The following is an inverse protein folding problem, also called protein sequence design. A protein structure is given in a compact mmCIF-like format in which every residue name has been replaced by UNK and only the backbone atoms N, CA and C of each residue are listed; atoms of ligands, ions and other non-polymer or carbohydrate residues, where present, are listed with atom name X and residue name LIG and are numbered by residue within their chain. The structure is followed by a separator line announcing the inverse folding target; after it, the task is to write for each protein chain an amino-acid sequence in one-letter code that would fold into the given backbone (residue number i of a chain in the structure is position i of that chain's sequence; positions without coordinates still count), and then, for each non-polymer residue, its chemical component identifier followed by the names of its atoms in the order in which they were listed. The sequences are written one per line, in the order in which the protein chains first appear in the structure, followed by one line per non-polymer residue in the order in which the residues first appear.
data_IF_980049924156
#
_entry.id   IF_980049924156
#
_cell.length_a   1.000
_cell.length_b   1.000
_cell.length_c   1.000
_cell.angle_alpha   90.00
_cell.angle_beta   90.00
_cell.angle_gamma   90.00
#
_symmetry.space_group_name_H-M   'P 1'
#
loop_
_entity.id
_entity.type
_entity.pdbx_description
1 polymer ?
#
# COMPACT_ATOMS: atom_id res chain seq x y z
N UNK A 1 9.78 11.17 -9.54
CA UNK A 1 8.89 11.96 -8.93
C UNK A 1 8.91 11.82 -7.31
N UNK A 2 8.26 12.84 -6.70
CA UNK A 2 8.24 12.84 -5.17
C UNK A 2 6.87 11.84 -4.40
N UNK A 3 7.27 11.13 -3.67
CA UNK A 3 5.91 10.25 -3.27
C UNK A 3 6.18 10.26 -1.77
N UNK A 4 4.95 10.37 -1.30
CA UNK A 4 4.33 10.23 0.11
C UNK A 4 3.37 9.03 0.19
N UNK A 5 4.29 8.08 1.28
CA UNK A 5 3.69 6.94 1.69
C UNK A 5 2.72 6.86 2.82
N UNK A 6 1.75 6.65 3.21
CA UNK A 6 0.52 7.05 4.28
C UNK A 6 0.01 6.00 4.70
N UNK A 7 0.31 5.70 6.09
CA UNK A 7 -0.40 4.81 7.08
C UNK A 7 -1.61 5.86 8.24
N UNK A 8 -2.73 5.58 7.23
CA UNK A 8 -3.67 6.67 7.49
C UNK A 8 -4.41 6.31 9.08
N UNK A 9 -3.97 5.15 9.69
CA UNK A 9 -4.81 4.65 10.77
C UNK A 9 -3.95 6.08 12.13
N UNK A 10 -5.67 6.87 12.40
CA UNK A 10 -5.64 7.86 13.10
C UNK A 10 -6.56 6.88 14.50
N UNK A 11 -6.44 5.65 15.04
CA UNK A 11 -7.10 4.57 16.03
C UNK A 11 -6.50 5.01 17.26
N UNK A 12 -6.54 5.47 18.33
CA UNK A 12 -6.18 5.60 19.20
C UNK A 12 -6.49 4.96 20.35
N UNK A 13 -7.41 4.05 20.16
CA UNK A 13 -8.60 3.14 21.13
C UNK A 13 -7.92 2.04 20.65
N UNK A 14 -8.41 1.37 21.73
CA UNK A 14 -8.18 -0.43 21.72
C UNK A 14 -7.07 -0.76 21.86
N UNK A 15 -6.37 -2.36 20.92
CA UNK A 15 -5.11 -2.18 20.66
C UNK A 15 -4.45 -1.31 19.71
N UNK A 16 -5.04 -0.20 19.37
CA UNK A 16 -3.86 0.22 18.55
C UNK A 16 -3.41 1.88 19.79
N UNK A 17 -3.83 1.60 20.79
CA UNK A 17 -3.49 2.31 21.97
C UNK A 17 -1.80 1.77 22.57
N UNK A 18 -1.64 0.61 22.31
CA UNK A 18 -0.59 -0.42 22.74
C UNK A 18 0.21 -1.03 21.71
N UNK A 19 -0.39 -1.03 20.48
CA UNK A 19 -0.02 -1.58 19.57
C UNK A 19 0.67 -0.86 18.58
N UNK A 20 1.48 -0.52 18.13
CA UNK A 20 1.97 0.62 17.04
C UNK A 20 3.27 -0.63 16.00
N UNK A 21 2.22 -1.10 14.51
CA UNK A 21 3.01 -1.89 13.93
C UNK A 21 4.25 -0.89 12.97
N UNK A 22 4.89 -1.29 12.30
CA UNK A 22 5.24 -0.31 11.35
C UNK A 22 5.10 -0.77 9.82
N UNK A 23 4.42 -0.11 9.21
CA UNK A 23 3.89 -0.12 7.88
C UNK A 23 4.80 -0.91 6.58
N UNK A 24 4.97 -2.25 6.55
CA UNK A 24 5.51 -2.90 6.08
C UNK A 24 5.75 -2.97 4.82
N UNK A 25 4.15 -3.01 4.38
CA UNK A 25 3.99 -3.19 3.18
C UNK A 25 4.16 -1.81 2.02
N UNK A 26 4.00 -0.25 3.13
CA UNK A 26 4.25 1.14 2.60
C UNK A 26 6.05 0.69 2.05
N UNK A 27 6.82 0.48 2.94
CA UNK A 27 8.55 0.49 2.68
C UNK A 27 8.66 -0.74 1.92
N UNK A 28 7.71 -1.74 1.52
CA UNK A 28 7.95 -2.57 0.70
C UNK A 28 7.87 -1.97 -0.86
N UNK A 29 6.79 -1.66 -0.96
CA UNK A 29 6.86 -0.86 -2.38
C UNK A 29 7.33 0.22 -2.34
N UNK A 30 7.65 0.80 -1.85
CA UNK A 30 8.63 1.74 -1.71
C UNK A 30 10.00 1.57 -2.25
N UNK A 31 10.48 0.03 -1.83
CA UNK A 31 11.19 -0.51 -2.23
C UNK A 31 11.30 -0.59 -3.84
N UNK A 32 10.28 -0.79 -4.55
CA UNK A 32 10.47 -0.94 -6.11
C UNK A 32 10.41 -0.19 -6.79
N UNK A 33 10.94 1.34 -6.39
CA UNK A 33 10.94 2.32 -7.55
C UNK A 33 11.91 3.60 -6.33
N UNK A 34 13.44 2.82 -6.10
CA UNK A 34 14.19 3.24 -5.38
C UNK A 34 14.96 4.40 -5.81
N UNK A 35 14.59 5.31 -7.54
CA UNK A 35 15.17 6.06 -8.13
C UNK A 35 13.77 7.06 -7.67
N UNK A 36 12.71 7.27 -6.75
CA UNK A 36 12.40 8.43 -6.28
C UNK A 36 12.50 8.67 -5.00
N UNK A 37 12.46 9.99 -5.06
CA UNK A 37 12.47 10.77 -3.77
C UNK A 37 11.15 10.31 -2.78
N UNK A 38 11.40 9.56 -1.17
CA UNK A 38 10.28 9.21 -0.96
C UNK A 38 10.13 9.40 0.95
N UNK A 39 8.88 9.49 0.82
CA UNK A 39 8.84 9.91 2.58
C UNK A 39 7.98 9.00 3.22
N UNK A 40 8.03 8.87 4.39
CA UNK A 40 6.78 7.64 5.09
C UNK A 40 6.31 8.59 6.46
N UNK A 41 4.92 8.78 6.03
CA UNK A 41 3.89 9.68 7.17
C UNK A 41 2.84 8.83 7.98
N UNK A 42 3.23 8.34 8.78
CA UNK A 42 2.40 7.31 9.65
C UNK A 42 2.19 7.98 10.66
N UNK A 43 0.57 8.01 11.43
CA UNK A 43 -0.51 8.84 12.01
C UNK A 43 -0.34 8.14 12.73
N UNK A 44 0.09 6.65 13.31
CA UNK A 44 0.08 6.28 14.51
C UNK A 44 1.20 6.68 15.32
N UNK A 45 2.50 7.69 14.77
CA UNK A 45 3.52 7.46 15.21
C UNK A 45 4.27 9.27 14.77
N UNK A 46 4.07 9.87 14.21
CA UNK A 46 3.98 11.25 13.66
C UNK A 46 2.94 12.11 13.97
N UNK A 47 4.01 13.25 14.33
CA UNK A 47 2.94 14.81 14.82
C UNK A 47 1.91 14.91 13.96
N UNK A 48 1.05 14.36 14.09
CA UNK A 48 -0.40 15.35 12.77
C UNK A 48 -0.69 16.71 13.32
N UNK A 49 -0.89 17.70 12.37
CA UNK A 49 -1.41 19.16 12.53
C UNK A 49 -2.23 19.29 11.39
N UNK A 50 -3.54 19.16 11.11
CA UNK A 50 -3.80 19.05 9.51
C UNK A 50 -4.03 20.46 9.31
N UNK A 51 -3.61 21.45 8.75
CA UNK A 51 -3.17 23.01 8.31
C UNK A 51 -1.92 22.29 7.69
N UNK A 52 -0.78 22.41 8.73
CA UNK A 52 0.59 21.83 8.25
C UNK A 52 0.81 20.20 7.28
N UNK A 53 -0.02 19.17 7.60
CA UNK A 53 -0.45 18.22 6.99
C UNK A 53 -0.73 18.83 5.59
N UNK A 54 -1.68 19.45 5.12
CA UNK A 54 -2.45 19.64 4.26
C UNK A 54 -1.58 20.67 3.06
N UNK A 55 -0.96 21.24 3.96
CA UNK A 55 0.26 22.31 2.99
C UNK A 55 1.85 21.52 2.50
N UNK A 56 1.81 20.48 3.25
CA UNK A 56 3.22 19.80 3.25
C UNK A 56 2.81 18.59 1.91
N UNK A 57 1.09 18.79 1.60
CA UNK A 57 0.77 17.43 0.08
C UNK A 57 1.33 17.90 -1.20
N UNK A 58 1.30 19.49 -1.16
CA UNK A 58 1.32 20.07 -2.03
C UNK A 58 3.00 19.94 -3.10
N UNK A 59 3.87 19.25 -2.20
CA UNK A 59 5.55 19.02 -2.48
C UNK A 59 5.60 17.85 -3.13
N UNK A 60 4.52 16.78 -3.18
CA UNK A 60 4.47 15.44 -3.45
C UNK A 60 3.55 15.27 -5.23
N UNK A 61 4.10 14.87 -6.03
CA UNK A 61 3.53 14.28 -7.27
C UNK A 61 2.63 12.78 -7.02
N UNK A 62 3.04 12.45 -5.98
CA UNK A 62 2.14 10.79 -5.74
C UNK A 62 1.89 10.65 -3.92
N UNK A 63 0.94 10.47 -3.83
CA UNK A 63 0.46 9.72 -1.80
C UNK A 63 -0.02 8.28 -2.41
N UNK A 64 0.38 7.75 -1.85
CA UNK A 64 0.38 6.06 -1.47
C UNK A 64 -0.19 6.03 -0.50
N UNK A 65 -1.43 5.08 -0.21
CA UNK A 65 -1.89 5.16 0.82
C UNK A 65 -2.42 3.45 1.12
N UNK A 66 -2.02 3.24 2.17
CA UNK A 66 -2.22 1.67 2.50
C UNK A 66 -3.84 1.74 3.33
N UNK A 67 -4.71 1.18 2.96
CA UNK A 67 -5.96 0.77 3.88
C UNK A 67 -6.23 -0.69 4.19
N UNK A 68 -6.50 -0.87 6.09
CA UNK A 68 -7.66 -1.98 6.39
C UNK A 68 -8.86 -1.29 6.35
N UNK A 69 -10.09 -2.47 6.33
CA UNK A 69 -11.45 -1.60 6.74
C UNK A 69 -11.55 -0.45 7.74
N UNK A 70 -10.92 -1.02 8.89
CA UNK A 70 -11.65 0.00 9.77
C UNK A 70 -10.76 1.70 9.26
N UNK A 71 -9.83 1.66 8.61
CA UNK A 71 -8.67 2.84 8.46
C UNK A 71 -9.50 3.55 6.82
N UNK A 72 -10.45 2.87 6.03
CA UNK A 72 -10.49 3.01 4.67
C UNK A 72 -11.03 4.89 4.72
N UNK A 73 -12.23 4.96 5.48
CA UNK A 73 -12.88 6.67 5.69
C UNK A 73 -11.45 7.43 6.12
N UNK A 74 -10.44 7.44 6.74
CA UNK A 74 -9.23 8.04 7.15
C UNK A 74 -8.22 8.16 5.87
N UNK A 75 -8.06 6.95 5.14
CA UNK A 75 -7.87 6.99 3.50
C UNK A 75 -7.88 7.90 2.64
N UNK A 76 -9.52 7.54 2.48
CA UNK A 76 -10.35 8.52 1.83
C UNK A 76 -10.23 9.71 1.70
N UNK A 77 -10.05 10.44 3.48
CA UNK A 77 -10.17 11.42 3.35
C UNK A 77 -8.76 12.23 3.44
N UNK A 78 -7.72 11.40 3.41
CA UNK A 78 -6.13 11.66 2.74
C UNK A 78 -6.10 11.92 1.70
N UNK A 79 -6.50 10.94 0.82
CA UNK A 79 -7.23 10.96 -0.93
C UNK A 79 -7.16 12.14 -1.16
N UNK A 80 -8.56 12.84 -0.52
CA UNK A 80 -9.51 13.80 -1.23
C UNK A 80 -8.21 14.90 -0.53
N UNK A 81 -7.65 15.33 0.53
CA UNK A 81 -6.72 16.13 0.70
C UNK A 81 -5.72 16.41 -0.31
N UNK A 82 -5.05 15.22 -0.75
CA UNK A 82 -3.82 15.12 -1.78
C UNK A 82 -4.62 15.73 -3.15
N UNK A 83 -5.69 14.68 -4.06
CA UNK A 83 -5.99 15.71 -4.53
C UNK A 83 -6.54 16.67 -4.76
N UNK A 84 -6.92 17.49 -3.68
CA UNK A 84 -7.50 18.83 -3.70
C UNK A 84 -5.97 19.92 -3.53
N UNK A 85 -4.52 19.13 -3.78
CA UNK A 85 -3.55 19.39 -4.04
C UNK A 85 -2.92 19.42 -5.11
N UNK A 86 -3.38 18.74 -6.04
CA UNK A 86 -2.84 17.78 -7.46
C UNK A 86 -2.05 16.64 -7.72
N UNK A 87 -1.99 16.36 -5.92
CA UNK A 87 -0.92 14.80 -6.14
C UNK A 87 -2.02 13.67 -7.12
N UNK A 88 -1.36 12.86 -7.47
CA UNK A 88 -1.67 11.64 -8.06
C UNK A 88 -2.18 10.74 -6.92
N UNK A 89 -3.58 10.00 -6.57
CA UNK A 89 -3.91 8.87 -5.28
C UNK A 89 -4.09 7.41 -5.47
N UNK A 90 -2.92 7.53 -4.83
CA UNK A 90 -3.24 5.44 -4.93
C UNK A 90 -3.56 4.92 -3.62
N UNK A 91 -4.58 4.01 -3.54
CA UNK A 91 -5.02 3.36 -2.09
C UNK A 91 -4.78 1.73 -2.48
N UNK A 92 -4.32 1.20 -1.94
CA UNK A 92 -3.85 -0.24 -1.56
C UNK A 92 -4.33 -1.20 -0.54
N UNK A 93 -4.10 -2.20 0.15
CA UNK A 93 -3.73 -2.96 1.11
C UNK A 93 -5.67 -3.98 1.33
N UNK A 94 -5.75 -4.37 2.33
CA UNK A 94 -6.78 -5.58 2.49
C UNK A 94 -8.38 -4.88 1.92
N UNK A 95 -9.02 -3.83 2.30
CA UNK A 95 -10.23 -2.83 2.00
C UNK A 95 -9.90 -2.46 0.59
N UNK A 96 -9.08 -2.11 -0.15
CA UNK A 96 -8.90 -1.72 -1.55
C UNK A 96 -8.96 -3.35 -2.21
N UNK A 97 -8.60 -4.48 -1.80
CA UNK A 97 -8.59 -5.28 -2.43
C UNK A 97 -10.26 -6.31 -2.16
N UNK A 98 -10.43 -6.07 -1.46
CA UNK A 98 -12.16 -7.15 -0.48
C UNK A 98 -13.37 -5.96 -1.13
N UNK A 99 -13.38 -4.72 -1.57
CA UNK A 99 -14.29 -3.66 -1.69
C UNK A 99 -13.51 -3.02 -2.92
N UNK A 100 -13.43 -3.10 -3.82
CA UNK A 100 -12.72 -2.25 -4.63
C UNK A 100 -13.13 -1.08 -5.65
N UNK A 101 -14.64 -1.46 -5.52
CA UNK A 101 -15.51 -0.42 -6.67
C UNK A 101 -16.02 0.39 -5.41
N UNK A 102 -15.95 0.43 -4.28
CA UNK A 102 -16.07 1.61 -3.17
C UNK A 102 -15.05 1.73 -2.89
N UNK A 103 -13.60 1.89 -3.19
CA UNK A 103 -12.43 2.43 -3.51
C UNK A 103 -12.53 3.49 -4.54
N UNK A 104 -12.82 2.87 -5.60
CA UNK A 104 -12.32 3.55 -6.73
C UNK A 104 -13.36 4.22 -7.53
N UNK A 105 -15.04 4.16 -6.85
CA UNK A 105 -16.20 5.13 -7.29
C UNK A 105 -16.06 6.51 -6.73
N UNK A 106 -14.60 6.99 -5.55
CA UNK A 106 -14.96 8.36 -5.53
C UNK A 106 -13.81 8.76 -6.47
N UNK A 107 -14.03 9.84 -6.84
CA UNK A 107 -13.33 10.96 -8.07
C UNK A 107 -11.92 11.38 -7.21
N UNK A 108 -11.95 11.40 -6.40
CA UNK A 108 -10.56 11.54 -5.44
C UNK A 108 -9.29 10.54 -5.19
N UNK A 109 -9.76 9.20 -5.90
CA UNK A 109 -9.05 8.26 -6.09
C UNK A 109 -8.89 7.83 -7.44
N UNK A 110 -6.97 7.70 -7.86
CA UNK A 110 -6.94 7.87 -9.18
C UNK A 110 -6.77 5.83 -9.36
N UNK A 111 -6.26 5.94 -8.37
CA UNK A 111 -5.82 4.10 -8.39
C UNK A 111 -5.89 3.30 -7.34
N UNK A 112 -6.64 2.61 -7.86
CA UNK A 112 -7.11 1.00 -6.54
C UNK A 112 -6.14 0.30 -6.42
N UNK A 113 -5.46 -0.33 -5.81
CA UNK A 113 -4.59 -1.96 -5.82
C UNK A 113 -5.43 -2.72 -5.32
N UNK A 114 -5.37 -3.59 -5.81
CA UNK A 114 -5.86 -5.24 -5.11
C UNK A 114 -4.73 -6.15 -5.39
N UNK A 115 -4.89 -6.72 -4.19
CA UNK A 115 -3.62 -7.82 -4.30
C UNK A 115 -2.49 -7.53 -3.78
N UNK A 116 -1.53 -8.23 -3.91
CA UNK A 116 -0.15 -8.08 -3.66
C UNK A 116 0.41 -6.53 -4.62
N UNK A 117 0.70 -5.51 -3.76
CA UNK A 117 1.26 -4.54 -4.69
C UNK A 117 2.14 -4.09 -5.28
N UNK A 118 3.18 -5.02 -4.83
CA UNK A 118 4.44 -4.67 -5.58
C UNK A 118 4.83 -3.96 -7.01
N UNK A 119 4.63 -5.04 -7.56
CA UNK A 119 4.81 -5.09 -9.16
C UNK A 119 3.65 -4.11 -9.56
N UNK A 120 2.20 -3.94 -9.20
CA UNK A 120 1.57 -3.00 -9.64
C UNK A 120 1.94 -1.47 -9.68
N UNK A 121 2.57 -1.13 -8.34
CA UNK A 121 2.85 -0.55 -7.79
C UNK A 121 3.95 0.18 -8.79
N UNK A 122 5.01 -0.07 -8.97
CA UNK A 122 5.77 -0.03 -9.66
C UNK A 122 5.52 0.03 -11.36
N UNK A 123 4.13 -0.30 -12.26
CA UNK A 123 3.57 -0.14 -13.23
C UNK A 123 2.52 1.08 -13.10
N UNK A 124 2.33 1.29 -12.24
CA UNK A 124 1.54 2.78 -11.63
C UNK A 124 2.29 3.88 -11.84
N UNK A 125 3.46 3.89 -11.16
CA UNK A 125 4.21 4.48 -11.20
C UNK A 125 4.87 4.81 -12.27
N UNK A 126 5.78 3.87 -12.76
CA UNK A 126 6.32 3.55 -14.55
C UNK A 126 5.26 4.37 -15.76
N UNK A 127 4.19 4.14 -15.45
CA UNK A 127 2.62 4.72 -15.90
C UNK A 127 2.78 6.37 -15.66
N UNK A 128 2.84 7.04 -14.73
CA UNK A 128 2.92 8.20 -14.22
C UNK A 128 4.11 9.26 -14.66
N UNK A 129 4.78 8.53 -14.52
CA UNK A 129 6.38 9.37 -15.29
C UNK A 129 6.51 9.04 -17.03
N UNK A 130 5.70 8.53 -17.68
CA UNK A 130 5.54 8.93 -18.47
C UNK A 130 6.33 7.69 -19.83
N UNK A 131 6.81 6.58 -19.04
CA UNK A 131 7.61 5.75 -19.39
C UNK A 131 6.21 4.57 -20.44
N UNK A 132 6.00 5.59 -21.86
CA UNK A 132 5.68 4.65 -22.83
C UNK A 132 6.20 3.67 -23.22
N UNK A 133 7.14 2.73 -22.78
CA UNK A 133 8.02 1.71 -23.48
C UNK A 133 7.26 0.29 -23.06
N UNK A 134 5.93 0.16 -21.89
CA UNK A 134 5.05 -0.52 -22.02
C UNK A 134 4.04 -0.39 -21.23
N UNK A 135 3.37 0.47 -20.64
CA UNK A 135 2.13 0.27 -20.00
C UNK A 135 1.19 1.55 -20.79
N UNK A 136 -0.31 1.06 -20.96
CA UNK A 136 -1.13 1.52 -20.94
C UNK A 136 -1.84 1.22 -19.50
N UNK A 137 -2.92 2.31 -19.29
CA UNK A 137 -3.73 2.02 -17.60
C UNK A 137 -4.01 0.79 -18.01
N UNK A 138 -4.96 0.36 -19.14
CA UNK A 138 -5.19 -0.88 -19.41
C UNK A 138 -4.13 -2.11 -18.77
N UNK A 139 -3.00 -2.10 -19.14
CA UNK A 139 -2.09 -3.35 -19.19
C UNK A 139 -1.72 -3.77 -17.58
N UNK A 140 -2.09 -2.34 -16.52
CA UNK A 140 -1.54 -3.02 -15.52
C UNK A 140 -2.19 -3.72 -14.88
N UNK A 141 -1.88 -4.78 -13.98
CA UNK A 141 -2.78 -5.78 -13.64
C UNK A 141 -2.77 -5.64 -12.03
N UNK A 142 -3.58 -5.71 -11.42
CA UNK A 142 -4.22 -5.47 -10.07
C UNK A 142 -4.50 -4.04 -9.75
N UNK A 143 -5.18 -3.49 -10.69
CA UNK A 143 -5.61 -1.89 -10.46
C UNK A 143 -7.33 -2.38 -11.12
N UNK A 144 -8.06 -1.31 -10.35
CA UNK A 144 -9.04 -0.76 -10.69
C UNK A 144 -9.35 0.66 -10.18
N UNK A 145 -9.80 1.64 -11.50
CA UNK A 145 -9.73 2.94 -11.67
C UNK A 145 -11.12 3.37 -12.72
N UNK A 146 -11.41 4.85 -12.63
CA UNK A 146 -12.40 5.14 -12.83
C UNK A 146 -11.86 5.81 -14.27
N UNK A 147 -12.38 5.45 -15.79
CA UNK A 147 -12.03 5.67 -16.78
C UNK A 147 -12.37 7.35 -17.15
N UNK A 148 -12.86 7.63 -18.31
CA UNK A 148 -13.04 9.23 -18.92
C UNK A 148 -14.46 8.90 -18.73
N UNK A 149 -15.34 8.23 -18.94
CA UNK A 149 -16.57 7.64 -19.09
C UNK A 149 -17.17 7.96 -17.40
N UNK A 150 -16.50 7.69 -16.68
CA UNK A 150 -17.07 7.72 -15.19
C UNK A 150 -17.28 6.58 -14.76
N UNK A 151 -16.87 5.44 -15.47
CA UNK A 151 -17.10 3.66 -15.27
C UNK A 151 -16.03 3.28 -14.40
N UNK A 152 -16.13 2.64 -13.23
CA UNK A 152 -14.94 1.46 -12.81
C UNK A 152 -14.80 0.63 -14.02
N UNK A 153 -13.09 0.40 -14.10
CA UNK A 153 -12.87 -0.82 -14.86
C UNK A 153 -12.04 -1.41 -13.66
N UNK A 154 -12.24 -2.67 -13.76
CA UNK A 154 -11.46 -3.47 -12.90
C UNK A 154 -10.11 -4.58 -14.18
N UNK A 155 -8.90 -4.02 -14.04
CA UNK A 155 -7.49 -4.86 -15.06
C UNK A 155 -7.76 -6.09 -14.82
N UNK A 156 -7.29 -7.21 -15.24
CA UNK A 156 -7.14 -8.70 -14.63
C UNK A 156 -6.25 -8.77 -13.38
N UNK A 157 -6.68 -9.60 -12.73
CA UNK A 157 -5.57 -9.70 -11.11
C UNK A 157 -4.32 -10.26 -11.61
N UNK A 158 -3.62 -9.63 -10.73
CA UNK A 158 -1.79 -9.75 -10.81
C UNK A 158 -1.86 -11.12 -10.05
N UNK A 159 -0.72 -12.06 -10.56
CA UNK A 159 -0.37 -13.36 -10.56
C UNK A 159 0.31 -13.05 -9.29
N UNK A 160 0.68 -13.43 -8.23
CA UNK A 160 1.41 -13.77 -7.08
C UNK A 160 3.14 -13.75 -7.29
N UNK A 161 3.74 -13.29 -6.68
CA UNK A 161 5.29 -13.32 -6.90
C UNK A 161 5.81 -14.60 -6.20
N UNK A 162 6.45 -15.98 -7.09
CA UNK A 162 6.37 -16.86 -6.31
C UNK A 162 7.68 -17.00 -5.33
N UNK A 163 8.53 -16.43 -5.71
CA UNK A 163 9.67 -15.74 -4.92
C UNK A 163 10.41 -14.89 -4.08
N UNK A 164 9.84 -14.52 -2.76
CA UNK A 164 9.51 -13.81 -2.23
C UNK A 164 11.05 -12.45 -2.56
N UNK A 165 11.83 -13.06 -2.69
CA UNK A 165 13.65 -12.84 -3.06
C UNK A 165 13.52 -12.20 -3.72
N UNK A 166 12.43 -12.38 -4.70
CA UNK A 166 12.87 -11.45 -6.17
C UNK A 166 12.46 -9.95 -5.77
N UNK A 167 11.77 -9.46 -4.46
CA UNK A 167 11.46 -8.13 -4.44
C UNK A 167 12.56 -7.65 -3.63
N UNK A 168 12.92 -6.07 -4.09
CA UNK A 168 14.12 -5.80 -3.40
C UNK A 168 13.92 -5.58 -1.85
N UNK A 169 14.69 -4.67 -1.47
CA UNK A 169 15.02 -4.66 -0.06
C UNK A 169 14.03 -3.61 0.71
N UNK A 170 13.08 -3.75 1.44
CA UNK A 170 11.84 -2.66 2.35
C UNK A 170 13.24 -1.37 2.30
N UNK A 171 12.91 -0.13 1.92
CA UNK A 171 12.92 1.07 2.49
C UNK A 171 13.01 1.52 4.24
N UNK A 172 13.69 0.32 4.77
CA UNK A 172 14.12 1.02 6.31
C UNK A 172 14.30 2.32 6.69
N UNK A 173 14.93 2.78 5.61
CA UNK A 173 15.47 3.99 6.20
C UNK A 173 13.93 5.00 6.10
N UNK A 174 13.40 4.87 5.82
CA UNK A 174 11.77 5.52 5.61
C UNK A 174 11.54 5.72 7.36
N UNK A 175 11.48 4.74 7.81
CA UNK A 175 11.34 4.19 9.19
C UNK A 175 12.46 4.90 10.66
N UNK A 176 13.43 5.48 9.85
CA UNK A 176 14.23 6.55 11.07
C UNK A 176 13.45 7.49 11.48
N UNK A 177 13.71 7.56 12.71
CA UNK A 177 13.21 8.39 13.87
C UNK A 177 11.49 7.84 14.20
N UNK A 178 10.77 7.06 13.96
CA UNK A 178 10.23 6.43 14.13
C UNK A 178 9.99 5.24 15.33
N UNK A 179 9.21 4.88 16.20
CA UNK A 179 9.34 4.42 17.29
C UNK A 179 7.73 3.18 16.85
N UNK A 180 8.10 2.14 16.98
CA UNK A 180 6.81 1.13 16.84
C UNK A 180 6.77 0.28 18.41
N UNK A 181 5.84 -0.04 18.87
CA UNK A 181 5.55 -0.22 20.38
C UNK A 181 4.56 -1.63 19.82
N UNK A 182 4.92 -2.77 20.51
CA UNK A 182 3.71 -4.44 21.13
C UNK A 182 4.09 -4.17 22.25
N UNK A 183 2.83 -4.01 22.98
CA UNK A 183 2.65 -3.98 24.26
C UNK A 183 3.45 -3.77 25.09
N UNK A 184 3.66 -2.05 24.84
CA UNK A 184 4.74 -0.95 25.83
C UNK A 184 6.37 -1.43 25.40
N UNK A 185 6.40 -2.54 24.76
CA UNK A 185 7.96 -2.97 24.38
C UNK A 185 8.37 -2.36 22.86
N UNK A 186 9.44 -1.61 22.90
CA UNK A 186 10.24 -1.12 21.47
C UNK A 186 10.03 -1.88 20.07
N UNK A 187 9.40 -2.00 19.88
CA UNK A 187 9.85 -3.20 18.50
C UNK A 187 10.21 -3.11 16.99
N UNK A 188 11.04 -4.04 16.49
CA UNK A 188 10.89 -4.21 14.83
C UNK A 188 10.32 -5.07 14.21
N UNK A 189 9.78 -5.05 13.15
CA UNK A 189 9.18 -6.29 12.20
C UNK A 189 9.51 -6.79 11.37
N UNK A 190 9.63 -8.01 11.02
CA UNK A 190 9.83 -8.33 9.53
C UNK A 190 9.02 -9.51 9.18
N UNK A 191 9.28 -9.40 8.16
CA UNK A 191 8.16 -10.42 7.61
C UNK A 191 8.84 -11.39 7.09
N UNK A 192 8.65 -12.87 7.17
CA UNK A 192 9.27 -13.73 6.94
C UNK A 192 8.53 -14.46 5.59
N UNK A 193 7.22 -14.29 5.42
CA UNK A 193 6.53 -15.51 4.87
C UNK A 193 5.49 -14.36 4.55
N UNK A 194 4.57 -14.61 3.14
CA UNK A 194 3.26 -13.94 2.80
C UNK A 194 2.58 -15.42 2.62
N UNK A 195 1.00 -15.39 2.46
CA UNK A 195 0.13 -16.59 2.36
C UNK A 195 -0.36 -16.80 3.51
N UNK A 196 -1.17 -17.79 3.44
CA UNK A 196 -1.66 -19.01 4.45
C UNK A 196 -2.13 -20.25 3.81
N UNK A 197 -1.30 -21.45 4.10
CA UNK A 197 -1.99 -22.49 3.69
C UNK A 197 -3.12 -22.77 3.78
N UNK A 198 -4.19 -22.72 4.69
CA UNK A 198 -5.35 -22.79 5.68
C UNK A 198 -6.72 -22.00 4.17
N UNK A 199 -7.55 -22.28 4.54
CA UNK A 199 -8.88 -21.95 3.59
C UNK A 199 -9.99 -21.84 4.93
N UNK A 200 -10.20 -21.21 5.83
CA UNK A 200 -10.86 -20.56 6.68
C UNK A 200 -11.79 -20.20 6.08
N UNK A 201 -13.46 -20.80 6.08
CA UNK A 201 -14.44 -19.70 5.83
C UNK A 201 -14.83 -18.47 6.50
N UNK A 202 -14.42 -17.97 7.38
CA UNK A 202 -14.17 -17.11 8.02
C UNK A 202 -12.76 -16.14 7.59
N UNK A 203 -12.14 -16.12 6.88
CA UNK A 203 -10.74 -15.40 7.00
C UNK A 203 -10.95 -14.70 5.81
N UNK A 204 -10.45 -13.63 5.68
CA UNK A 204 -10.79 -12.46 4.30
C UNK A 204 -9.32 -12.47 3.52
N UNK A 205 -8.55 -13.27 4.53
CA UNK A 205 -6.71 -13.49 3.96
C UNK A 205 -6.86 -13.82 2.88
N UNK A 206 -7.98 -15.29 2.17
CA UNK A 206 -7.87 -15.98 1.19
C UNK A 206 -7.92 -15.11 -0.29
N UNK A 207 -8.79 -14.28 0.53
CA UNK A 207 -8.75 -12.88 -0.97
C UNK A 207 -7.28 -12.33 -1.42
N UNK A 208 -6.79 -12.25 -0.45
CA UNK A 208 -5.47 -11.54 -0.56
C UNK A 208 -4.25 -11.88 -1.38
N UNK A 209 -4.42 -13.71 -0.87
CA UNK A 209 -3.20 -14.50 -1.07
C UNK A 209 -3.79 -15.82 -1.74
N UNK A 210 -4.63 -15.57 -2.63
CA UNK A 210 -5.25 -17.42 -3.25
C UNK A 210 -4.36 -16.87 -5.37
N UNK A 211 -3.72 -17.87 -5.37
CA UNK A 211 -3.34 -17.40 -7.04
C UNK A 211 -4.87 -17.40 -7.98
N UNK A 212 -4.57 -17.44 -8.77
CA UNK A 212 -5.79 -17.06 -10.11
C UNK A 212 -6.52 -18.41 -10.89
N UNK A 213 -5.46 -19.51 -9.86
CA UNK A 213 -6.13 -20.97 -10.47
C UNK A 213 -6.69 -21.57 -8.37
N UNK A 214 -6.95 -20.64 -7.89
CA UNK A 214 -8.31 -20.76 -6.44
C UNK A 214 -7.46 -21.52 -5.63
N UNK A 215 -5.91 -22.22 -5.20
CA UNK A 215 -5.37 -22.92 -4.38
C UNK A 215 -5.12 -21.41 -3.29
N UNK A 216 -4.52 -21.65 -2.21
CA UNK A 216 -4.17 -21.38 -0.98
C UNK A 216 -2.54 -21.30 -1.19
N UNK A 217 -1.94 -20.00 -0.91
CA UNK A 217 -0.47 -20.13 -1.32
C UNK A 217 -0.02 -19.71 0.40
N UNK A 218 1.38 -20.55 0.44
CA UNK A 218 2.27 -19.79 1.18
C UNK A 218 3.58 -19.78 0.80
N UNK A 219 4.15 -18.68 0.58
CA UNK A 219 5.89 -18.58 0.25
C UNK A 219 6.66 -17.65 1.32
N UNK A 220 7.49 -18.54 1.52
CA UNK A 220 8.99 -18.06 2.21
C UNK A 220 9.67 -16.92 1.81
N UNK A 221 10.46 -16.02 2.51
CA UNK A 221 11.75 -15.42 2.13
C UNK A 221 13.34 -16.46 2.25
N UNK A 222 14.03 -16.52 1.95
CA UNK A 222 15.27 -17.35 2.01
C UNK A 222 15.60 -16.92 3.31
N UNK A 223 16.17 -18.12 4.14
CA UNK A 223 17.22 -17.65 6.17
C UNK A 223 17.94 -16.50 5.32
N UNK A 224 18.85 -16.49 3.88
CA UNK A 224 19.58 -15.58 3.97
C UNK A 224 19.37 -14.24 3.89
N UNK A 225 17.87 -14.36 2.92
CA UNK A 225 17.33 -12.83 2.75
C UNK A 225 16.28 -12.45 4.37
N UNK A 226 16.26 -13.16 4.95
CA UNK A 226 15.73 -12.83 6.53
C UNK A 226 16.63 -12.31 7.38
N UNK A 227 17.78 -12.82 7.01
CA UNK A 227 19.28 -12.52 8.55
C UNK A 227 19.56 -10.90 7.27
N UNK A 228 19.36 -10.75 6.26
CA UNK A 228 20.12 -9.64 5.60
C UNK A 228 19.49 -8.20 5.92
N UNK A 229 17.78 -8.73 6.32
CA UNK A 229 16.80 -7.50 6.39
C UNK A 229 16.62 -7.14 8.01
#
# INVERSE_FOLDING_TARGET
MKILYINPARLESGMDAIITGAPLSLISIAGMVPEHDAKLFDFKVDKYREKKFRSELNRYDTVAITSMTPQVYSALEVAKMAKDQGCNTIIGGYHPTLVPEFVAGHEYVDFTVRGEGEHTFKEIIDYLDGNKKKNSIKDIDGISYKNKEGKIIHNSERALEHNLDNFPMPRRDLLKGKLYTYLGTTTRQVETSRGCPHNCKFCCIIKMWRNSTGGTTYRTKSISRIMRE
#
